data_IF_966471332124
#
_entry.id   IF_966471332124
#
_cell.length_a   1.000
_cell.length_b   1.000
_cell.length_c   1.000
_cell.angle_alpha   90.00
_cell.angle_beta   90.00
_cell.angle_gamma   90.00
#
_symmetry.space_group_name_H-M   'P 1'
#
loop_
_entity.id
_entity.type
_entity.pdbx_description
1 polymer ?
#
# COMPACT_ATOMS: atom_id res chain seq x y z
N UNK A 1 -32.94 47.25 -14.92
CA UNK A 1 -31.74 46.60 -14.39
C UNK A 1 -32.22 44.90 -14.26
N UNK A 2 -32.53 44.20 -15.09
CA UNK A 2 -33.18 42.62 -14.85
C UNK A 2 -32.19 41.77 -15.74
N UNK A 3 -31.58 42.21 -17.00
CA UNK A 3 -31.28 41.71 -18.05
C UNK A 3 -29.56 41.08 -17.60
N UNK A 4 -28.95 41.70 -16.87
CA UNK A 4 -27.26 41.06 -16.63
C UNK A 4 -27.31 40.04 -15.65
N UNK A 5 -28.26 40.21 -15.01
CA UNK A 5 -28.64 38.95 -13.39
C UNK A 5 -28.64 37.13 -14.01
N UNK A 6 -29.50 37.49 -15.08
CA UNK A 6 -30.05 35.73 -15.92
C UNK A 6 -28.47 35.45 -16.27
N UNK A 7 -27.90 35.82 -17.04
CA UNK A 7 -27.11 35.26 -17.78
C UNK A 7 -25.49 35.13 -16.72
N UNK A 8 -25.26 35.61 -15.60
CA UNK A 8 -24.29 35.17 -14.93
C UNK A 8 -24.63 33.86 -14.26
N UNK A 9 -25.94 33.95 -13.64
CA UNK A 9 -26.32 32.18 -13.08
C UNK A 9 -26.43 31.02 -13.81
N UNK A 10 -26.60 30.99 -15.60
CA UNK A 10 -26.20 30.06 -16.33
C UNK A 10 -24.68 29.66 -16.25
N UNK A 11 -23.93 30.53 -16.88
CA UNK A 11 -22.19 30.78 -16.35
C UNK A 11 -21.84 29.86 -15.34
N UNK A 12 -21.85 30.34 -14.80
CA UNK A 12 -21.52 29.78 -12.80
C UNK A 12 -22.12 28.80 -12.60
N UNK A 13 -23.19 28.07 -13.33
CA UNK A 13 -23.49 26.62 -12.93
C UNK A 13 -23.09 25.70 -14.01
N UNK A 14 -22.46 26.03 -15.19
CA UNK A 14 -21.81 25.51 -16.35
C UNK A 14 -20.11 25.36 -15.60
N UNK A 15 -19.65 26.00 -15.41
CA UNK A 15 -17.93 25.94 -14.72
C UNK A 15 -18.24 24.84 -12.90
N UNK A 16 -19.44 25.05 -12.33
CA UNK A 16 -19.27 24.67 -10.99
C UNK A 16 -19.99 22.92 -11.48
N UNK A 17 -20.92 22.30 -12.67
CA UNK A 17 -20.74 21.08 -13.16
C UNK A 17 -19.04 20.57 -13.85
N UNK A 18 -18.37 21.15 -14.34
CA UNK A 18 -16.73 20.51 -14.45
C UNK A 18 -15.91 20.62 -13.47
N UNK A 19 -15.94 21.70 -12.40
CA UNK A 19 -15.37 21.46 -11.09
C UNK A 19 -16.09 20.67 -10.31
N UNK A 20 -17.44 20.16 -10.66
CA UNK A 20 -17.56 18.02 -9.65
C UNK A 20 -17.53 17.34 -10.33
N UNK A 21 -17.05 17.37 -11.49
CA UNK A 21 -16.02 16.43 -12.36
C UNK A 21 -15.02 16.06 -11.67
N UNK A 22 -14.14 16.77 -10.58
CA UNK A 22 -12.77 16.52 -10.36
C UNK A 22 -13.00 15.60 -9.18
N UNK A 23 -14.48 15.82 -8.45
CA UNK A 23 -13.98 14.96 -7.52
C UNK A 23 -14.59 13.75 -7.14
N UNK A 24 -14.35 12.13 -8.43
CA UNK A 24 -14.11 11.08 -8.01
C UNK A 24 -12.76 10.78 -6.98
N UNK A 25 -13.37 11.26 -5.71
CA UNK A 25 -12.89 10.63 -4.42
C UNK A 25 -13.45 9.28 -4.65
N UNK A 26 -12.63 8.18 -4.84
CA UNK A 26 -12.37 6.90 -4.44
C UNK A 26 -12.83 6.53 -3.22
N UNK A 27 -13.53 6.92 -2.44
CA UNK A 27 -13.84 6.34 -1.14
C UNK A 27 -13.95 5.00 -1.66
N UNK A 28 -13.35 4.05 -0.49
CA UNK A 28 -13.75 2.56 -0.82
C UNK A 28 -13.34 1.84 -1.62
N UNK A 29 -11.74 1.97 -2.05
CA UNK A 29 -11.16 0.46 -2.05
C UNK A 29 -9.79 0.61 -0.88
N UNK A 30 -9.97 1.28 0.60
CA UNK A 30 -9.28 0.76 1.03
C UNK A 30 -9.48 -0.92 1.40
N UNK A 31 -7.94 -1.91 0.88
CA UNK A 31 -8.18 -2.55 1.40
C UNK A 31 -8.12 -3.50 2.06
N UNK A 32 -9.35 -3.65 2.99
CA UNK A 32 -9.43 -4.37 4.19
C UNK A 32 -8.50 -5.91 4.33
N UNK A 33 -7.78 -5.45 4.90
CA UNK A 33 -7.19 -6.97 5.46
C UNK A 33 -7.78 -8.51 5.10
N UNK A 34 -7.94 -9.42 4.89
CA UNK A 34 -9.09 -10.65 4.90
C UNK A 34 -8.85 -11.32 5.91
N UNK A 35 -7.51 -11.65 6.56
CA UNK A 35 -6.96 -12.39 7.10
C UNK A 35 -5.15 -12.14 7.68
N UNK A 36 -4.83 -12.71 8.82
CA UNK A 36 -3.51 -12.28 9.21
C UNK A 36 -3.18 -13.46 10.18
N UNK A 37 -2.16 -14.17 10.01
CA UNK A 37 -1.42 -15.00 10.79
C UNK A 37 -0.19 -14.45 11.76
N UNK A 38 0.30 -14.07 13.01
CA UNK A 38 1.18 -13.88 13.49
C UNK A 38 1.61 -15.21 14.26
N UNK A 39 3.66 -15.37 13.76
CA UNK A 39 4.10 -16.02 14.75
C UNK A 39 3.85 -15.81 16.28
N UNK A 40 3.68 -16.56 17.13
CA UNK A 40 4.08 -17.01 18.57
C UNK A 40 4.90 -16.14 19.35
N UNK A 41 6.08 -16.29 18.88
CA UNK A 41 7.85 -16.41 18.90
C UNK A 41 7.97 -14.84 18.34
N UNK A 42 8.94 -14.07 19.37
CA UNK A 42 9.54 -12.66 19.09
C UNK A 42 10.69 -12.67 19.02
N UNK A 43 10.94 -11.48 17.67
CA UNK A 43 12.62 -11.15 17.57
C UNK A 43 13.16 -10.41 18.69
N UNK A 44 14.42 -10.58 18.98
CA UNK A 44 14.76 -8.87 19.48
C UNK A 44 14.62 -7.84 18.24
N UNK A 45 14.22 -6.88 19.13
CA UNK A 45 14.39 -5.87 18.04
C UNK A 45 15.29 -4.89 18.00
N UNK A 46 16.60 -5.24 18.34
CA UNK A 46 17.67 -4.52 18.56
C UNK A 46 18.50 -5.50 17.98
N UNK A 47 18.42 -6.80 17.56
CA UNK A 47 18.94 -7.92 16.95
C UNK A 47 19.31 -7.74 15.41
N UNK A 48 20.12 -8.67 15.27
CA UNK A 48 20.49 -8.30 13.81
C UNK A 48 19.01 -8.49 12.66
N UNK A 49 18.23 -9.61 12.77
CA UNK A 49 16.92 -10.33 12.57
C UNK A 49 15.73 -8.77 12.14
N UNK A 50 16.32 -8.04 12.71
CA UNK A 50 15.81 -6.70 12.45
C UNK A 50 15.49 -5.81 11.13
N UNK A 51 17.28 -5.87 11.34
CA UNK A 51 17.90 -5.57 9.62
C UNK A 51 17.47 -6.48 8.57
N UNK A 52 17.26 -7.54 8.80
CA UNK A 52 17.02 -8.52 7.97
C UNK A 52 15.84 -8.22 7.54
N UNK A 53 14.82 -8.46 8.20
CA UNK A 53 13.18 -8.26 8.28
C UNK A 53 12.85 -6.78 7.32
N UNK A 54 13.47 -5.79 8.13
CA UNK A 54 13.87 -4.29 7.42
C UNK A 54 13.88 -4.47 5.81
N UNK A 55 15.27 -4.80 5.77
CA UNK A 55 15.58 -5.21 3.94
C UNK A 55 14.47 -5.87 3.27
N UNK A 56 13.92 -7.11 4.11
CA UNK A 56 12.98 -7.93 2.90
C UNK A 56 11.47 -7.43 2.88
N UNK A 57 11.05 -6.35 4.21
CA UNK A 57 9.58 -5.49 3.60
C UNK A 57 10.24 -4.08 2.99
N UNK A 58 11.19 -3.97 2.70
CA UNK A 58 10.93 -2.57 1.83
C UNK A 58 11.74 -3.35 0.48
N UNK A 59 12.20 -4.69 0.53
CA UNK A 59 12.28 -4.93 -1.13
C UNK A 59 10.90 -5.46 -1.67
N UNK A 60 9.82 -5.79 -0.89
CA UNK A 60 8.56 -6.74 -1.20
C UNK A 60 7.70 -5.06 -1.55
N UNK A 61 7.79 -4.47 -0.90
CA UNK A 61 7.20 -2.71 -0.94
C UNK A 61 7.51 -2.01 -2.38
N UNK A 62 8.67 -2.13 -2.57
CA UNK A 62 9.46 -1.31 -3.92
C UNK A 62 9.32 -2.30 -5.24
N UNK A 63 9.38 -3.52 -5.19
CA UNK A 63 9.78 -4.50 -6.13
C UNK A 63 8.34 -5.27 -6.67
N UNK A 64 7.38 -5.30 -5.63
CA UNK A 64 6.17 -6.26 -6.49
C UNK A 64 5.80 -6.21 -7.54
N UNK A 65 5.54 -4.64 -7.85
CA UNK A 65 4.65 -4.28 -8.83
C UNK A 65 5.40 -4.64 -9.94
N UNK A 66 7.13 -4.04 -10.02
CA UNK A 66 7.39 -3.86 -11.23
C UNK A 66 7.86 -5.60 -11.63
N UNK A 67 8.07 -6.82 -10.05
CA UNK A 67 8.48 -7.97 -10.48
C UNK A 67 7.42 -8.85 -11.30
N UNK A 68 6.15 -8.43 -12.24
CA UNK A 68 5.04 -9.12 -12.62
C UNK A 68 4.16 -9.30 -11.46
N UNK A 69 4.29 -8.99 -10.39
CA UNK A 69 2.79 -8.58 -9.25
C UNK A 69 3.41 -9.95 -8.47
N UNK A 70 4.37 -10.86 -8.10
CA UNK A 70 5.05 -11.91 -7.56
C UNK A 70 6.06 -11.80 -7.22
N UNK A 71 6.71 -11.37 -6.45
CA UNK A 71 7.92 -11.03 -5.67
C UNK A 71 8.58 -11.76 -4.50
N UNK A 72 9.88 -12.92 -4.48
CA UNK A 72 10.17 -13.18 -3.60
C UNK A 72 11.68 -12.66 -3.41
N UNK A 73 12.28 -12.51 -1.81
CA UNK A 73 13.16 -12.00 -1.62
C UNK A 73 13.70 -12.51 -0.60
N UNK A 74 15.14 -12.82 0.14
CA UNK A 74 16.18 -13.12 0.75
C UNK A 74 17.03 -12.11 1.22
N UNK A 75 16.95 -11.87 3.00
CA UNK A 75 18.06 -10.76 3.24
C UNK A 75 19.54 -11.12 2.82
N UNK A 76 20.53 -10.30 2.73
CA UNK A 76 21.68 -10.26 1.76
C UNK A 76 22.62 -10.47 3.37
N UNK A 77 22.40 -10.94 4.34
CA UNK A 77 22.97 -11.06 5.81
C UNK A 77 23.00 -12.51 6.17
N UNK A 78 23.70 -13.84 5.31
CA UNK A 78 23.52 -15.03 5.87
C UNK A 78 24.50 -15.18 6.93
N UNK A 79 25.51 -13.98 7.35
CA UNK A 79 25.90 -14.96 8.19
C UNK A 79 25.31 -14.09 9.89
N UNK A 80 24.40 -13.68 9.78
CA UNK A 80 23.14 -12.70 10.66
C UNK A 80 21.73 -13.43 10.43
N UNK A 81 20.75 -13.26 11.35
CA UNK A 81 19.73 -14.18 10.78
C UNK A 81 18.86 -13.47 10.12
N UNK A 82 18.57 -14.54 8.85
CA UNK A 82 18.14 -14.51 7.42
C UNK A 82 16.64 -14.41 7.74
N UNK A 83 15.86 -12.92 6.60
CA UNK A 83 15.11 -13.04 6.93
C UNK A 83 14.14 -13.83 5.31
N UNK A 84 13.19 -14.07 4.81
CA UNK A 84 12.44 -14.86 3.74
C UNK A 84 10.76 -13.98 4.12
N UNK A 85 11.11 -13.55 2.32
CA UNK A 85 9.43 -12.98 2.29
C UNK A 85 9.02 -12.99 0.57
N UNK A 86 8.23 -12.39 0.74
CA UNK A 86 6.77 -12.69 -0.67
C UNK A 86 5.62 -11.90 -0.12
N UNK A 87 5.73 -11.36 -1.59
CA UNK A 87 4.59 -10.72 -1.80
C UNK A 87 3.68 -10.09 -3.28
N UNK A 88 2.60 -10.59 -3.21
CA UNK A 88 1.92 -10.85 -4.37
C UNK A 88 0.73 -9.81 -4.79
N UNK A 89 0.39 -9.46 -5.85
CA UNK A 89 -1.01 -8.63 -6.23
C UNK A 89 -1.58 -9.52 -7.58
N UNK A 90 -3.29 -9.73 -7.45
CA UNK A 90 -3.75 -10.04 -8.42
C UNK A 90 -3.49 -8.92 -9.86
N UNK A 91 -3.21 -10.16 -10.75
CA UNK A 91 -2.06 -9.96 -12.27
C UNK A 91 -3.27 -8.63 -12.93
N UNK A 92 -4.45 -8.77 -12.80
CA UNK A 92 -5.36 -7.68 -13.43
C UNK A 92 -6.31 -6.10 -12.34
N UNK A 93 -4.70 -5.69 -11.86
CA UNK A 93 -4.14 -4.49 -11.30
C UNK A 93 -4.19 -3.82 -11.84
N UNK A 94 -3.93 -2.28 -11.61
CA UNK A 94 -2.88 -1.08 -12.24
C UNK A 94 -1.72 -1.72 -11.15
N UNK A 95 -0.94 -1.21 -12.13
CA UNK A 95 0.70 -0.92 -11.28
C UNK A 95 0.43 -0.01 -9.75
N UNK A 96 -0.39 0.85 -10.03
CA UNK A 96 -0.29 2.05 -8.94
C UNK A 96 -1.16 1.48 -7.73
N UNK A 97 -2.32 0.30 -8.09
CA UNK A 97 -3.08 -0.32 -7.45
C UNK A 97 -2.17 -1.54 -6.50
N UNK A 98 -1.70 -2.13 -7.04
CA UNK A 98 -0.49 -2.88 -6.41
C UNK A 98 0.61 -2.26 -5.73
N UNK A 99 0.85 -1.24 -6.55
CA UNK A 99 2.22 -0.12 -4.96
C UNK A 99 1.71 -0.27 -3.93
N UNK A 100 0.37 1.07 -3.74
CA UNK A 100 -0.79 0.99 -2.98
C UNK A 100 -1.03 -0.05 -1.85
N UNK A 101 -1.16 -0.99 -2.29
CA UNK A 101 -1.69 -2.52 -1.86
C UNK A 101 -0.58 -2.95 -0.90
N UNK A 102 0.37 -3.39 -1.66
CA UNK A 102 1.76 -3.29 -0.49
C UNK A 102 2.26 -2.57 0.09
N UNK A 103 2.41 -1.49 0.00
CA UNK A 103 2.80 -0.69 0.89
C UNK A 103 1.62 -0.50 2.11
N UNK A 104 0.18 -0.59 2.09
CA UNK A 104 -0.67 -1.18 3.03
C UNK A 104 -0.55 -1.99 4.05
N UNK A 105 -0.42 -3.01 3.13
CA UNK A 105 0.01 -4.43 3.85
C UNK A 105 1.06 -4.67 4.49
N UNK A 106 1.79 -3.83 4.31
CA UNK A 106 3.70 -4.10 5.27
C UNK A 106 2.78 -2.72 6.07
N UNK A 107 2.22 -1.79 6.05
CA UNK A 107 2.02 -0.71 7.06
C UNK A 107 1.07 -1.55 8.17
N UNK A 108 0.23 -2.67 7.64
CA UNK A 108 -0.73 -3.43 8.26
C UNK A 108 0.08 -4.53 9.37
N UNK A 109 0.90 -5.49 8.85
CA UNK A 109 1.57 -6.51 9.40
C UNK A 109 2.42 -5.55 10.33
N UNK A 110 3.28 -4.74 9.95
CA UNK A 110 3.60 -4.08 11.06
C UNK A 110 3.30 -3.69 12.37
N UNK A 111 1.53 -3.36 12.08
CA UNK A 111 0.63 -2.60 13.29
C UNK A 111 0.40 -4.14 13.74
N UNK A 112 0.03 -5.27 13.00
CA UNK A 112 -0.59 -6.25 13.60
C UNK A 112 0.41 -7.74 14.23
N UNK A 113 1.73 -7.62 13.73
CA UNK A 113 2.89 -8.82 13.97
C UNK A 113 3.72 -8.04 14.40
N UNK A 114 4.25 -6.54 14.55
CA UNK A 114 5.13 -6.28 15.23
C UNK A 114 6.26 -7.19 16.29
N UNK A 115 7.27 -7.38 15.92
CA UNK A 115 8.11 -8.21 16.93
C UNK A 115 8.05 -9.50 16.79
N UNK A 116 7.16 -9.83 16.03
CA UNK A 116 7.10 -11.32 15.77
C UNK A 116 8.11 -11.88 14.63
N UNK A 117 8.62 -13.15 14.93
CA UNK A 117 9.28 -13.56 13.82
C UNK A 117 8.93 -13.96 12.57
N UNK A 118 7.33 -14.01 12.07
CA UNK A 118 7.19 -14.26 11.24
C UNK A 118 5.87 -13.39 11.40
N UNK A 119 4.88 -13.24 10.06
CA UNK A 119 3.58 -12.99 9.84
C UNK A 119 3.31 -12.74 8.14
#
# INVERSE_FOLDING_TARGET
>A
MVSTFRMRVLTTFLIGILEFSYSVRSEELFSKPLDHTCNGDVYDKNGPFADSLYYVLVGLENETPKQGYDYYITSPYPNDALAYGHASCTSNVAYSDCDTCVKLARAYLMTVCGGRIGG
#
